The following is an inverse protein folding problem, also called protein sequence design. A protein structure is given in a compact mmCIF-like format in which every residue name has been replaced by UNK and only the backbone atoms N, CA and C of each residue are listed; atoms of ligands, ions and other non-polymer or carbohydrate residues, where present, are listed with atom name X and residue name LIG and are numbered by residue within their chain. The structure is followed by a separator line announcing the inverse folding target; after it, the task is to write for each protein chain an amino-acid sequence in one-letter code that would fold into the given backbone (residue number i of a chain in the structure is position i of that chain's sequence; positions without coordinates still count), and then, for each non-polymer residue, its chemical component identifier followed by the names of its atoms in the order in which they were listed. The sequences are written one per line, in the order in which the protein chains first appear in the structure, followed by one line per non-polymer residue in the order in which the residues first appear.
data_IF_884399222780
#
_entry.id   IF_884399222780
#
_cell.length_a   1.000
_cell.length_b   1.000
_cell.length_c   1.000
_cell.angle_alpha   90.00
_cell.angle_beta   90.00
_cell.angle_gamma   90.00
#
_symmetry.space_group_name_H-M   'P 1'
#
loop_
_entity.id
_entity.type
_entity.pdbx_description
1 polymer ?
#
# COMPACT_ATOMS: atom_id res chain seq x y z
N UNK A 1 -3.33 -33.25 27.92
CA UNK A 1 -4.08 -32.97 27.35
C UNK A 1 -3.68 -33.35 26.01
N UNK A 2 -4.29 -34.21 25.67
CA UNK A 2 -3.63 -34.17 24.13
C UNK A 2 -3.70 -33.32 22.92
N UNK A 3 -2.53 -32.56 22.29
CA UNK A 3 -3.24 -31.92 21.04
C UNK A 3 -3.40 -32.80 20.17
N UNK A 4 -4.69 -32.42 19.48
CA UNK A 4 -5.22 -32.63 17.81
C UNK A 4 -4.85 -32.19 17.28
N UNK A 5 -4.19 -32.59 16.05
CA UNK A 5 -3.03 -31.75 14.95
C UNK A 5 -4.51 -32.22 14.00
N UNK A 6 -5.69 -31.29 13.84
CA UNK A 6 -5.86 -31.11 12.76
C UNK A 6 -5.31 -30.60 11.26
N UNK A 7 -4.96 -32.19 10.97
CA UNK A 7 -4.35 -32.31 9.38
C UNK A 7 -5.05 -31.85 8.52
N UNK A 8 -5.51 -30.33 7.64
CA UNK A 8 -5.82 -30.01 6.77
C UNK A 8 -5.01 -30.68 5.68
N UNK A 9 -6.01 -31.38 4.84
CA UNK A 9 -5.67 -32.46 3.73
C UNK A 9 -5.83 -31.47 2.84
N UNK A 10 -4.87 -30.60 2.01
CA UNK A 10 -5.07 -29.48 0.82
C UNK A 10 -5.75 -30.93 -0.53
N UNK A 11 -6.95 -30.39 -0.49
CA UNK A 11 -7.53 -30.92 -2.23
C UNK A 11 -7.38 -30.06 -2.98
N UNK A 12 -6.09 -30.53 -4.28
CA UNK A 12 -5.71 -30.97 -5.14
C UNK A 12 -7.05 -30.61 -6.21
N UNK A 13 -7.28 -29.20 -5.87
CA UNK A 13 -7.79 -28.05 -7.00
C UNK A 13 -7.43 -28.78 -8.95
N UNK A 14 -8.54 -28.94 -8.71
CA UNK A 14 -8.32 -29.83 -10.85
C UNK A 14 -7.28 -28.17 -11.39
N UNK A 15 -6.19 -28.26 -11.91
CA UNK A 15 -5.58 -27.79 -12.45
C UNK A 15 -6.66 -27.08 -13.84
N UNK A 16 -6.99 -26.16 -13.63
CA UNK A 16 -7.74 -25.63 -14.87
C UNK A 16 -7.25 -25.29 -15.93
N UNK A 17 -6.92 -26.02 -17.48
CA UNK A 17 -6.54 -25.74 -18.59
C UNK A 17 -6.71 -24.56 -19.06
N UNK A 18 -6.06 -23.75 -18.15
CA UNK A 18 -6.29 -22.27 -19.10
C UNK A 18 -5.52 -21.83 -20.32
N UNK A 19 -5.43 -21.45 -21.38
CA UNK A 19 -4.85 -21.43 -22.56
C UNK A 19 -3.39 -20.43 -22.19
N UNK A 20 -1.92 -20.69 -22.62
CA UNK A 20 -1.00 -19.78 -22.15
C UNK A 20 -1.65 -18.38 -23.13
N UNK A 21 -1.78 -17.25 -22.69
CA UNK A 21 -1.54 -16.19 -22.82
C UNK A 21 -0.55 -15.64 -23.82
N UNK A 22 -0.49 -16.09 -25.22
CA UNK A 22 0.50 -15.29 -26.02
C UNK A 22 0.76 -14.36 -26.24
N UNK A 23 1.24 -13.60 -25.17
CA UNK A 23 2.01 -11.70 -24.78
C UNK A 23 2.85 -12.07 -26.24
N UNK A 24 2.51 -10.58 -26.95
CA UNK A 24 3.58 -10.23 -27.64
C UNK A 24 4.93 -9.45 -27.04
N UNK A 25 6.12 -9.96 -27.19
CA UNK A 25 7.12 -8.29 -26.60
C UNK A 25 7.35 -7.44 -26.41
N UNK A 26 5.96 -6.36 -27.63
CA UNK A 26 5.63 -5.56 -27.45
C UNK A 26 4.60 -5.26 -26.53
N UNK A 27 3.25 -5.76 -26.36
CA UNK A 27 2.27 -6.16 -25.12
C UNK A 27 3.33 -6.37 -23.84
N UNK A 28 4.42 -7.15 -23.65
CA UNK A 28 5.29 -6.94 -22.22
C UNK A 28 5.70 -5.89 -21.81
N UNK A 29 6.06 -4.93 -23.07
CA UNK A 29 6.84 -4.30 -22.73
C UNK A 29 6.16 -2.68 -21.96
N UNK A 30 5.18 -2.57 -23.34
CA UNK A 30 4.45 -1.73 -22.77
C UNK A 30 3.74 -1.86 -21.24
N UNK A 31 3.17 -3.30 -20.85
CA UNK A 31 2.56 -3.56 -19.21
C UNK A 31 4.03 -2.99 -18.48
N UNK A 32 5.22 -3.46 -18.29
CA UNK A 32 6.42 -2.62 -18.11
C UNK A 32 6.72 -1.38 -17.98
N UNK A 33 6.18 -0.56 -18.48
CA UNK A 33 6.09 0.73 -18.70
C UNK A 33 5.45 1.07 -18.14
N UNK A 34 4.22 0.54 -17.68
CA UNK A 34 2.95 1.19 -16.89
C UNK A 34 3.14 0.62 -15.87
N UNK A 35 3.62 -0.56 -15.15
CA UNK A 35 4.07 -0.91 -13.97
C UNK A 35 5.35 0.02 -13.52
N UNK A 36 6.10 0.12 -14.11
CA UNK A 36 7.24 1.11 -13.50
C UNK A 36 6.48 2.44 -13.18
N UNK A 37 5.20 3.23 -13.54
CA UNK A 37 4.75 3.95 -13.39
C UNK A 37 4.11 4.02 -11.63
N UNK A 38 3.76 3.08 -11.49
CA UNK A 38 3.09 2.22 -10.00
C UNK A 38 4.66 1.97 -9.04
N UNK A 39 5.84 2.00 -9.45
CA UNK A 39 7.25 1.22 -8.76
C UNK A 39 8.19 2.14 -8.49
N UNK A 40 8.13 3.62 -8.16
CA UNK A 40 8.66 3.79 -8.01
C UNK A 40 9.73 3.48 -6.48
N UNK A 41 11.01 4.01 -6.02
CA UNK A 41 11.73 3.52 -4.80
C UNK A 41 11.05 2.86 -3.70
N UNK A 42 9.97 4.32 -3.61
CA UNK A 42 9.21 4.87 -2.03
C UNK A 42 8.02 3.78 -2.28
N UNK A 43 7.60 3.21 -3.87
CA UNK A 43 6.41 2.38 -3.80
C UNK A 43 4.85 2.60 -3.77
N UNK A 44 4.95 3.70 -3.50
CA UNK A 44 3.41 4.65 -2.06
C UNK A 44 2.14 5.74 -3.05
N UNK A 45 3.03 6.17 -3.92
CA UNK A 45 2.13 7.19 -4.33
C UNK A 45 2.19 7.16 -5.94
N UNK A 46 1.11 7.29 -6.55
CA UNK A 46 0.82 6.81 -7.91
C UNK A 46 0.28 7.67 -8.95
N UNK A 47 0.19 8.11 -10.12
CA UNK A 47 -0.52 8.76 -10.72
C UNK A 47 -1.82 8.22 -11.62
N UNK A 48 -3.03 8.74 -11.49
CA UNK A 48 -3.99 7.87 -12.12
C UNK A 48 -4.67 8.93 -13.28
N UNK A 49 -3.66 8.69 -14.15
CA UNK A 49 -4.12 9.40 -15.67
C UNK A 49 -5.71 9.39 -15.83
N UNK A 50 -6.08 8.74 -15.88
CA UNK A 50 -7.78 8.20 -16.23
C UNK A 50 -9.04 9.40 -15.63
N UNK A 51 -8.31 9.08 -14.19
CA UNK A 51 -9.00 10.20 -12.77
C UNK A 51 -8.28 11.33 -12.69
N UNK A 52 -7.28 11.52 -13.12
CA UNK A 52 -6.58 12.92 -12.89
C UNK A 52 -6.13 13.14 -11.57
N UNK A 53 -5.66 12.28 -10.92
CA UNK A 53 -5.99 12.24 -9.69
C UNK A 53 -4.82 11.10 -8.85
N UNK A 54 -3.81 11.33 -7.63
CA UNK A 54 -2.98 10.56 -7.48
C UNK A 54 -3.63 9.75 -6.23
N UNK A 55 -3.09 8.22 -6.47
CA UNK A 55 -3.67 7.06 -5.68
C UNK A 55 -2.45 6.24 -4.85
N UNK A 56 -2.92 6.51 -3.28
CA UNK A 56 -2.11 5.68 -2.41
C UNK A 56 -2.26 4.05 -3.12
N UNK A 57 -0.65 3.56 -3.18
CA UNK A 57 -0.57 2.18 -3.11
C UNK A 57 -0.76 1.14 -2.06
N UNK A 58 -1.44 0.36 -1.58
CA UNK A 58 -1.04 -0.60 -0.77
C UNK A 58 -0.35 -0.67 0.38
N UNK A 59 -1.05 -0.67 1.69
CA UNK A 59 -0.39 -0.94 3.04
C UNK A 59 0.86 -0.54 3.39
N UNK A 60 1.98 -0.82 2.72
CA UNK A 60 3.16 -0.29 3.28
C UNK A 60 3.84 1.31 3.83
N UNK A 61 3.48 1.52 5.05
CA UNK A 61 3.77 3.06 5.12
C UNK A 61 4.63 3.96 4.66
N UNK A 62 4.87 4.70 3.78
CA UNK A 62 6.25 4.96 2.86
C UNK A 62 6.93 5.21 4.01
N UNK A 63 8.37 4.72 3.85
CA UNK A 63 10.29 4.82 4.59
C UNK A 63 10.26 6.40 5.00
N UNK A 64 10.02 6.85 3.61
CA UNK A 64 10.27 8.58 3.71
C UNK A 64 9.46 9.24 3.65
N UNK A 65 7.84 9.14 4.29
CA UNK A 65 6.96 10.33 4.48
C UNK A 65 6.49 10.23 3.12
N UNK A 66 5.74 11.00 2.96
CA UNK A 66 4.49 11.73 1.90
C UNK A 66 4.98 12.51 1.35
N UNK A 67 5.36 13.97 2.22
CA UNK A 67 5.78 14.88 2.07
C UNK A 67 6.39 15.80 3.33
N UNK A 68 7.26 16.61 3.45
CA UNK A 68 7.57 17.36 4.76
C UNK A 68 6.61 17.92 5.48
N UNK A 69 6.25 17.86 7.01
CA UNK A 69 5.45 18.32 7.54
C UNK A 69 5.34 19.48 7.57
N UNK A 70 3.85 20.67 7.13
CA UNK A 70 4.19 21.92 6.77
C UNK A 70 4.25 21.99 8.67
N UNK A 71 4.23 21.74 9.38
CA UNK A 71 3.71 22.61 10.67
C UNK A 71 5.44 22.58 11.62
N UNK A 72 5.95 21.46 11.51
CA UNK A 72 7.39 21.44 12.13
C UNK A 72 8.61 21.46 11.37
N UNK A 73 8.48 21.09 9.96
CA UNK A 73 9.33 21.17 8.84
C UNK A 73 10.40 20.04 9.29
N UNK A 74 10.36 19.62 10.39
CA UNK A 74 11.52 18.50 10.45
C UNK A 74 11.23 17.03 10.36
N UNK A 75 10.45 16.86 10.97
CA UNK A 75 9.12 15.86 10.45
C UNK A 75 7.98 15.30 9.04
N UNK A 76 8.31 14.18 8.55
CA UNK A 76 7.64 13.83 7.38
C UNK A 76 5.70 13.29 7.90
N UNK A 77 4.98 13.96 6.95
CA UNK A 77 3.68 13.22 6.60
C UNK A 77 3.38 11.87 6.12
N UNK A 78 2.75 11.01 6.92
CA UNK A 78 2.95 9.55 7.08
C UNK A 78 1.48 8.90 6.85
N UNK A 79 0.83 8.03 6.80
CA UNK A 79 0.05 6.93 7.80
C UNK A 79 0.86 6.25 9.08
N UNK A 80 0.12 6.40 9.72
CA UNK A 80 0.25 6.49 11.12
C UNK A 80 -1.09 5.52 11.93
N UNK A 81 -0.98 4.32 12.10
CA UNK A 81 -2.07 3.28 13.39
C UNK A 81 -1.48 3.75 14.89
N UNK A 82 -3.01 4.46 15.09
CA UNK A 82 -3.03 4.76 16.23
C UNK A 82 -2.88 3.66 17.57
N UNK A 83 -1.95 3.41 18.81
CA UNK A 83 -2.07 2.10 19.38
C UNK A 83 -3.88 2.03 20.29
N UNK A 84 -3.86 2.99 20.49
CA UNK A 84 -4.99 2.81 21.17
C UNK A 84 -6.47 3.05 20.44
N UNK A 85 -6.88 3.96 19.54
CA UNK A 85 -7.95 3.58 18.56
C UNK A 85 -8.32 2.94 17.54
N UNK A 86 -6.59 1.54 17.17
CA UNK A 86 -6.20 1.02 16.00
C UNK A 86 -6.54 1.68 14.65
N UNK A 87 -7.10 2.82 14.36
CA UNK A 87 -7.39 3.35 13.14
C UNK A 87 -6.25 4.01 12.53
N UNK A 88 -6.45 3.92 11.15
CA UNK A 88 -5.22 4.73 10.54
C UNK A 88 -5.93 6.32 10.24
N UNK A 89 -4.30 7.38 10.14
CA UNK A 89 -4.63 8.68 10.51
C UNK A 89 -3.10 9.15 8.97
N UNK A 90 -3.75 10.04 8.71
CA UNK A 90 -2.31 10.84 8.28
C UNK A 90 -1.67 11.82 9.32
N UNK A 91 -0.09 11.58 9.55
CA UNK A 91 0.14 12.59 10.95
C UNK A 91 1.72 12.40 10.46
N UNK A 92 2.49 14.03 11.19
CA UNK A 92 3.70 14.03 10.95
C UNK A 92 4.62 12.35 12.02
N UNK A 93 5.72 12.00 11.37
CA UNK A 93 6.58 11.46 11.58
C UNK A 93 6.74 11.30 13.29
N UNK A 94 6.60 13.08 13.91
CA UNK A 94 7.31 13.68 14.57
C UNK A 94 6.16 13.50 15.57
N UNK A 95 4.71 12.88 15.16
CA UNK A 95 3.63 13.56 16.16
C UNK A 95 3.78 13.22 17.56
N UNK A 96 4.77 11.84 17.82
CA UNK A 96 4.42 11.37 19.76
C UNK A 96 5.41 12.08 20.20
N UNK A 97 6.24 13.41 18.98
CA UNK A 97 7.04 14.29 20.09
C UNK A 97 6.43 15.66 19.84
N UNK A 98 5.30 15.72 20.20
CA UNK A 98 4.00 16.78 20.30
C UNK A 98 3.77 17.93 19.19
N UNK A 99 3.93 17.44 17.78
CA UNK A 99 3.70 17.90 16.56
C UNK A 99 1.96 17.02 16.46
N UNK A 100 0.88 18.57 16.14
CA UNK A 100 -0.18 18.11 15.75
C UNK A 100 -0.61 18.35 14.38
N UNK A 101 0.26 18.27 13.33
CA UNK A 101 -0.23 17.98 12.05
C UNK A 101 -0.61 16.68 11.92
N UNK A 102 -2.21 16.58 12.13
CA UNK A 102 -2.40 15.19 11.18
C UNK A 102 -4.20 15.44 10.54
N UNK A 103 -4.29 14.60 9.69
CA UNK A 103 -5.52 14.39 9.13
C UNK A 103 -6.86 13.08 8.93
N UNK A 104 -8.04 12.75 9.23
CA UNK A 104 -8.08 11.63 9.50
C UNK A 104 -8.85 11.36 8.56
N UNK A 105 -8.18 9.64 7.73
CA UNK A 105 -8.59 8.95 6.82
C UNK A 105 -10.09 8.46 6.96
N UNK A 106 -10.69 8.50 5.45
CA UNK A 106 -11.63 8.10 5.15
C UNK A 106 -12.43 6.65 5.84
N UNK A 107 -12.85 6.34 6.51
CA UNK A 107 -13.12 4.84 7.03
C UNK A 107 -14.04 4.58 6.24
N UNK A 108 -13.86 2.96 6.28
CA UNK A 108 -15.16 2.15 5.46
C UNK A 108 -16.28 2.01 6.39
N UNK A 109 -17.85 2.35 6.62
CA UNK A 109 -18.76 2.44 7.74
C UNK A 109 -19.07 0.92 7.98
#
# INVERSE_FOLDING_TARGET
MQKRSCGVQLTKEKEKNCKPLRLTNKKIVTLKTELRQYLDSNGYLSYSAKKKKYIILGTNSPKNGLANCPQCNVGQLMIIRSPVTKKRFIGCSNYNNGCTASSPLLQKA
#
